data_IF_488699727434
#
_entry.id   IF_488699727434
#
_cell.length_a   1.000
_cell.length_b   1.000
_cell.length_c   1.000
_cell.angle_alpha   90.00
_cell.angle_beta   90.00
_cell.angle_gamma   90.00
#
_symmetry.space_group_name_H-M   'P 1'
#
loop_
_entity.id
_entity.type
_entity.pdbx_description
1 polymer ?
#
# COMPACT_ATOMS: atom_id res chain seq x y z
N UNK A 1 19.97 -19.59 7.17
CA UNK A 1 19.21 -18.76 8.14
C UNK A 1 19.83 -18.03 9.30
N UNK A 2 20.84 -18.65 10.53
CA UNK A 2 21.76 -18.06 11.83
C UNK A 2 22.19 -17.18 10.63
N UNK A 3 23.52 -17.60 9.39
CA UNK A 3 24.34 -17.01 8.77
C UNK A 3 23.34 -15.58 8.27
N UNK A 4 22.25 -15.83 7.82
CA UNK A 4 21.63 -14.64 7.15
C UNK A 4 21.37 -13.56 8.19
N UNK A 5 20.88 -13.73 9.43
CA UNK A 5 20.14 -12.71 10.79
C UNK A 5 21.67 -12.28 10.76
N UNK A 6 22.97 -13.19 11.52
CA UNK A 6 23.84 -12.50 11.40
C UNK A 6 24.26 -11.38 10.91
N UNK A 7 24.64 -11.50 9.03
CA UNK A 7 24.95 -10.74 8.02
C UNK A 7 24.20 -9.48 8.49
N UNK A 8 22.70 -9.99 8.40
CA UNK A 8 21.86 -8.60 8.21
C UNK A 8 22.35 -8.01 9.64
N UNK A 9 22.25 -8.33 10.68
CA UNK A 9 22.55 -7.42 11.88
C UNK A 9 23.83 -6.37 12.02
N UNK A 10 25.01 -6.89 11.17
CA UNK A 10 26.26 -6.55 10.97
C UNK A 10 26.27 -5.32 10.04
N UNK A 11 25.70 -5.82 8.96
CA UNK A 11 25.84 -4.76 7.81
C UNK A 11 25.68 -3.31 8.29
N UNK A 12 26.74 -2.28 7.57
CA UNK A 12 26.49 -1.08 7.95
C UNK A 12 25.24 -0.31 7.49
N UNK A 13 24.99 -0.76 6.32
CA UNK A 13 24.06 -0.41 5.56
C UNK A 13 22.97 -1.38 4.81
N UNK A 14 21.55 -0.98 4.65
CA UNK A 14 20.63 -1.22 4.15
C UNK A 14 20.55 -1.74 2.47
N UNK A 15 20.99 -0.68 2.27
CA UNK A 15 20.74 -0.65 1.08
C UNK A 15 21.90 -1.55 -0.28
N UNK A 16 22.76 -2.85 0.96
CA UNK A 16 23.43 -3.70 0.69
C UNK A 16 23.14 -4.90 0.76
N UNK A 17 22.15 -4.80 2.12
CA UNK A 17 21.32 -5.81 1.71
C UNK A 17 20.67 -6.04 0.13
N UNK A 18 20.91 -7.38 -0.11
CA UNK A 18 20.38 -8.28 -1.53
C UNK A 18 19.11 -8.10 -1.03
N UNK A 19 18.05 -7.50 -0.97
CA UNK A 19 17.14 -7.33 0.11
C UNK A 19 16.41 -6.10 -0.78
N UNK A 20 15.11 -6.52 -1.83
CA UNK A 20 14.72 -5.09 -2.22
C UNK A 20 14.72 -4.01 -2.18
N UNK A 21 15.70 -3.23 -3.30
CA UNK A 21 16.13 -1.94 -3.90
C UNK A 21 14.63 -1.38 -3.90
N UNK A 22 13.61 -1.39 -3.69
CA UNK A 22 12.30 -1.08 -3.10
C UNK A 22 11.81 -0.84 -2.11
N UNK A 23 12.33 -0.91 -1.28
CA UNK A 23 11.63 -0.42 0.08
C UNK A 23 12.63 0.76 0.80
N UNK A 24 11.64 1.42 0.98
CA UNK A 24 12.08 3.02 1.55
C UNK A 24 12.19 2.83 2.94
N UNK A 25 13.33 1.91 3.03
CA UNK A 25 13.51 1.50 4.68
C UNK A 25 14.85 1.62 4.91
N UNK A 26 14.80 3.38 5.36
CA UNK A 26 16.39 3.80 6.18
C UNK A 26 16.79 3.23 7.18
N UNK A 27 16.14 2.02 7.89
CA UNK A 27 16.85 1.58 9.28
C UNK A 27 16.77 -0.18 9.54
N UNK A 28 17.60 -0.30 10.08
CA UNK A 28 17.36 -2.05 10.50
C UNK A 28 16.40 -2.05 11.71
N UNK A 29 15.00 -2.50 11.57
CA UNK A 29 13.94 -2.60 12.24
C UNK A 29 14.00 -4.27 12.68
N UNK A 30 13.22 -5.06 13.78
CA UNK A 30 13.18 -6.24 13.53
C UNK A 30 11.98 -6.29 12.92
N UNK A 31 11.38 -5.68 12.46
CA UNK A 31 10.23 -5.44 11.54
C UNK A 31 10.66 -5.67 10.12
N UNK A 32 11.86 -5.06 9.51
CA UNK A 32 12.23 -5.25 8.44
C UNK A 32 13.11 -7.02 8.43
N UNK A 33 13.88 -6.79 9.55
CA UNK A 33 14.25 -8.32 9.88
C UNK A 33 13.22 -9.68 9.51
N UNK A 34 12.32 -9.45 10.66
CA UNK A 34 10.89 -10.18 10.50
C UNK A 34 10.36 -10.55 8.96
N UNK A 35 10.65 -9.13 8.13
CA UNK A 35 10.14 -8.99 6.74
C UNK A 35 10.87 -9.87 5.65
N UNK A 36 12.40 -10.22 5.96
CA UNK A 36 13.28 -10.62 4.82
C UNK A 36 13.39 -12.26 5.63
N UNK A 37 13.15 -12.39 6.75
CA UNK A 37 12.82 -14.11 7.16
C UNK A 37 11.52 -14.13 6.22
N UNK A 38 10.68 -14.12 6.48
CA UNK A 38 9.23 -14.18 5.51
C UNK A 38 9.61 -14.27 4.50
N UNK A 39 10.36 -13.48 3.27
CA UNK A 39 10.35 -13.38 2.11
C UNK A 39 11.13 -14.46 1.56
N UNK A 40 12.11 -15.14 2.62
CA UNK A 40 13.22 -16.79 2.25
C UNK A 40 11.63 -17.35 2.36
N UNK A 41 11.16 -17.55 3.20
CA UNK A 41 10.17 -18.56 3.57
C UNK A 41 9.08 -18.59 2.72
N UNK A 42 8.72 -17.53 1.99
CA UNK A 42 7.78 -17.56 1.31
C UNK A 42 8.44 -18.38 -0.18
N UNK A 43 9.36 -17.55 -0.57
CA UNK A 43 9.71 -18.19 -1.91
C UNK A 43 10.45 -19.72 -1.82
N UNK A 44 10.67 -20.27 -0.39
CA UNK A 44 11.01 -21.57 -0.14
C UNK A 44 9.20 -22.54 -0.57
N UNK A 45 8.37 -21.99 0.29
CA UNK A 45 7.15 -22.51 -0.05
C UNK A 45 5.96 -22.50 -1.54
N UNK A 46 6.77 -21.22 -1.97
CA UNK A 46 6.04 -20.93 -3.27
C UNK A 46 7.05 -21.58 -4.27
N UNK A 47 8.25 -22.44 -4.36
CA UNK A 47 8.64 -23.53 -5.51
C UNK A 47 8.25 -24.80 -5.06
N UNK A 48 8.22 -25.06 -3.39
CA UNK A 48 7.55 -26.32 -3.27
C UNK A 48 6.29 -26.60 -3.79
N UNK A 49 5.63 -25.49 -3.69
CA UNK A 49 3.88 -25.56 -4.45
C UNK A 49 3.99 -25.36 -5.46
N UNK A 50 4.63 -24.55 -6.68
CA UNK A 50 4.66 -25.02 -7.73
C UNK A 50 5.60 -26.21 -8.24
N UNK A 51 6.35 -27.12 -7.97
CA UNK A 51 6.67 -28.30 -8.02
C UNK A 51 5.86 -29.25 -7.90
N UNK A 52 5.31 -29.23 -6.29
CA UNK A 52 4.09 -29.90 -6.55
C UNK A 52 2.60 -29.87 -7.61
N UNK A 53 2.72 -28.92 -8.09
CA UNK A 53 1.62 -28.44 -9.36
C UNK A 53 2.26 -28.63 -10.62
N UNK A 54 3.30 -28.84 -11.02
CA UNK A 54 3.84 -28.89 -12.01
C UNK A 54 3.92 -30.26 -12.55
N UNK A 55 4.59 -31.43 -11.41
CA UNK A 55 4.36 -32.76 -11.12
C UNK A 55 3.05 -33.39 -11.91
N UNK A 56 1.70 -32.38 -10.99
CA UNK A 56 0.98 -32.97 -11.15
C UNK A 56 0.25 -33.01 -12.48
N UNK A 57 0.81 -32.11 -13.37
CA UNK A 57 0.46 -31.74 -14.69
C UNK A 57 1.23 -32.70 -15.86
N UNK A 58 2.44 -32.68 -15.18
CA UNK A 58 3.79 -33.11 -16.18
C UNK A 58 4.73 -33.85 -15.44
N UNK A 59 4.17 -34.98 -15.05
CA UNK A 59 4.70 -36.29 -14.38
C UNK A 59 6.35 -36.14 -14.62
N UNK A 60 6.78 -36.05 -15.90
CA UNK A 60 8.21 -36.02 -16.94
C UNK A 60 8.90 -34.49 -16.71
N UNK A 61 8.13 -33.41 -16.44
CA UNK A 61 9.04 -32.30 -15.82
C UNK A 61 10.20 -32.16 -14.83
N UNK A 62 11.20 -31.86 -15.57
CA UNK A 62 12.64 -31.33 -15.37
C UNK A 62 12.73 -30.05 -13.91
N UNK A 63 12.34 -31.09 -12.59
CA UNK A 63 12.18 -29.55 -11.30
C UNK A 63 13.47 -29.78 -11.16
N UNK A 64 14.42 -29.57 -10.96
CA UNK A 64 15.69 -29.08 -11.42
C UNK A 64 15.62 -27.83 -12.02
N UNK A 65 14.87 -27.77 -12.90
CA UNK A 65 15.14 -26.21 -13.84
C UNK A 65 14.34 -25.17 -12.79
N UNK A 66 13.40 -25.71 -12.29
CA UNK A 66 12.98 -24.71 -11.53
C UNK A 66 13.36 -24.23 -10.14
N UNK A 67 14.12 -25.49 -9.41
CA UNK A 67 14.99 -25.17 -8.46
C UNK A 67 16.30 -24.44 -8.23
N UNK A 68 17.14 -24.29 -9.81
CA UNK A 68 17.89 -23.46 -10.24
C UNK A 68 17.61 -22.28 -9.58
N UNK A 69 18.03 -21.64 -8.59
CA UNK A 69 17.82 -20.18 -8.38
C UNK A 69 19.04 -19.11 -8.81
N UNK A 70 20.49 -19.86 -9.34
CA UNK A 70 21.39 -18.71 -9.76
C UNK A 70 21.49 -19.11 -11.06
N UNK A 71 20.73 -20.19 -11.65
CA UNK A 71 20.98 -20.41 -13.39
C UNK A 71 19.21 -20.25 -13.94
N UNK A 72 18.38 -19.94 -13.15
CA UNK A 72 17.00 -20.14 -13.69
C UNK A 72 16.40 -19.61 -14.89
N UNK A 73 16.37 -20.75 -16.09
CA UNK A 73 15.36 -20.64 -17.41
C UNK A 73 14.19 -20.42 -16.90
N UNK A 74 13.84 -20.63 -15.98
CA UNK A 74 12.61 -19.94 -15.41
C UNK A 74 12.81 -18.93 -14.10
N UNK A 75 12.36 -17.83 -14.34
CA UNK A 75 12.25 -16.65 -13.26
C UNK A 75 10.73 -16.68 -12.86
N UNK A 76 10.39 -17.14 -11.84
CA UNK A 76 9.08 -16.44 -10.81
C UNK A 76 9.20 -14.95 -10.62
N UNK A 77 8.80 -14.43 -11.57
CA UNK A 77 8.47 -12.87 -10.50
C UNK A 77 8.08 -12.69 -9.15
N UNK A 78 8.31 -12.07 -8.49
CA UNK A 78 7.73 -11.75 -7.00
C UNK A 78 7.60 -13.01 -6.27
N UNK A 79 8.38 -14.54 -6.39
CA UNK A 79 8.34 -15.29 -5.63
C UNK A 79 8.32 -15.45 -4.85
N UNK A 80 8.87 -14.38 -3.90
CA UNK A 80 9.01 -14.02 -2.34
C UNK A 80 7.81 -13.88 -1.54
N UNK A 81 6.57 -13.47 -2.47
CA UNK A 81 5.37 -13.36 -1.99
C UNK A 81 4.25 -14.71 -1.66
N UNK A 82 3.75 -14.46 -0.23
CA UNK A 82 2.75 -15.85 -0.20
C UNK A 82 2.15 -16.15 -1.32
N UNK A 83 2.02 -17.39 -1.06
CA UNK A 83 1.30 -18.45 -1.79
C UNK A 83 -0.62 -17.62 -1.99
N UNK A 84 -1.08 -17.28 -2.55
CA UNK A 84 -2.71 -17.35 -3.02
C UNK A 84 -2.79 -15.33 -2.30
N UNK A 85 -1.48 -14.68 -2.06
CA UNK A 85 -1.68 -13.77 -2.01
C UNK A 85 -1.87 -12.76 -2.67
N UNK A 86 -2.54 -11.59 -3.08
CA UNK A 86 -2.40 -10.99 -4.40
C UNK A 86 -1.43 -9.85 -4.36
N UNK A 87 -0.32 -9.73 -5.46
CA UNK A 87 0.25 -8.71 -5.61
C UNK A 87 0.16 -7.07 -5.46
N UNK A 88 -0.44 -7.48 -6.53
CA UNK A 88 -1.13 -5.81 -6.76
C UNK A 88 -2.52 -5.67 -7.12
N UNK A 89 -3.59 -4.74 -6.55
CA UNK A 89 -4.69 -4.70 -7.13
C UNK A 89 -5.12 -3.02 -6.79
N UNK A 90 -6.23 -3.13 -7.79
CA UNK A 90 -7.10 -1.98 -7.94
C UNK A 90 -8.62 -2.07 -6.96
N UNK A 91 -8.37 -0.83 -6.01
CA UNK A 91 -9.67 -1.24 -5.26
C UNK A 91 -11.00 -0.16 -5.71
N UNK A 92 -12.09 -0.22 -5.75
CA UNK A 92 -13.26 0.77 -6.07
C UNK A 92 -13.57 1.18 -4.38
N UNK A 93 -13.63 2.45 -4.58
CA UNK A 93 -13.84 3.38 -3.31
C UNK A 93 -15.30 3.35 -2.80
N UNK A 94 -16.01 2.84 -3.94
CA UNK A 94 -17.69 2.87 -3.91
C UNK A 94 -18.31 2.88 -2.75
N UNK A 95 -17.95 1.04 -2.51
CA UNK A 95 -18.63 0.17 -1.55
C UNK A 95 -18.05 0.90 -0.48
N UNK A 96 -17.25 1.64 0.48
CA UNK A 96 -16.71 1.72 1.56
C UNK A 96 -17.35 3.64 1.78
N UNK A 97 -17.54 4.32 0.65
CA UNK A 97 -18.73 5.00 0.59
C UNK A 97 -19.75 4.85 1.18
N UNK A 98 -20.54 3.81 0.80
CA UNK A 98 -21.73 3.31 1.04
C UNK A 98 -21.80 3.02 2.22
N UNK A 99 -21.23 1.91 3.19
CA UNK A 99 -20.76 1.14 3.87
C UNK A 99 -19.84 1.24 4.82
N UNK A 100 -18.91 2.06 4.73
CA UNK A 100 -18.00 1.92 5.64
C UNK A 100 -17.07 1.30 5.33
N UNK A 101 -15.91 1.17 6.43
CA UNK A 101 -14.87 0.19 6.95
C UNK A 101 -14.94 -1.14 7.58
N UNK A 102 -16.12 -1.92 7.47
CA UNK A 102 -16.79 -2.69 8.31
C UNK A 102 -16.27 -3.74 8.26
N UNK A 103 -15.42 -4.44 6.88
CA UNK A 103 -15.03 -5.46 6.66
C UNK A 103 -13.38 -5.58 7.03
N UNK A 104 -12.92 -4.89 6.85
CA UNK A 104 -11.25 -5.16 7.08
C UNK A 104 -10.70 -4.90 8.67
N UNK A 105 -11.42 -5.00 9.60
CA UNK A 105 -10.69 -5.21 11.03
C UNK A 105 -11.10 -3.75 11.48
N UNK A 106 -11.76 -3.20 10.85
CA UNK A 106 -11.91 -1.82 11.72
C UNK A 106 -13.40 -1.50 11.39
N UNK A 107 -14.43 -0.38 11.95
CA UNK A 107 -15.41 -0.54 12.35
C UNK A 107 -15.58 0.97 11.63
N UNK A 108 -15.16 1.58 10.97
CA UNK A 108 -15.77 2.82 10.06
C UNK A 108 -17.32 3.56 9.53
N UNK A 109 -18.25 4.49 9.99
CA UNK A 109 -19.01 4.97 9.78
C UNK A 109 -18.80 5.69 8.13
N UNK A 110 -19.75 5.48 7.27
CA UNK A 110 -19.97 6.05 5.80
C UNK A 110 -19.51 7.85 6.45
N UNK A 111 -18.70 8.86 5.78
CA UNK A 111 -18.29 9.95 5.65
C UNK A 111 -19.00 10.81 5.51
N UNK A 112 -19.46 11.80 5.95
CA UNK A 112 -20.30 12.68 6.03
C UNK A 112 -19.31 13.99 5.51
N UNK A 113 -18.30 14.41 5.24
CA UNK A 113 -17.20 15.38 4.95
C UNK A 113 -16.62 15.39 4.56
N UNK A 114 -15.15 16.22 3.89
CA UNK A 114 -14.39 16.42 3.21
C UNK A 114 -12.85 14.98 4.25
N UNK A 115 -13.14 15.87 5.73
CA UNK A 115 -12.50 15.49 6.86
C UNK A 115 -12.50 14.15 6.80
N UNK A 116 -13.31 13.48 6.93
CA UNK A 116 -13.98 11.82 7.33
C UNK A 116 -13.89 11.27 6.29
N UNK A 117 -13.64 11.93 5.05
CA UNK A 117 -13.48 11.19 3.68
C UNK A 117 -11.87 11.07 3.49
N UNK A 118 -11.43 11.96 3.81
CA UNK A 118 -9.63 11.70 3.96
C UNK A 118 -9.37 11.12 4.81
N UNK A 119 -9.73 10.42 6.18
CA UNK A 119 -9.51 10.00 6.95
C UNK A 119 -9.52 8.80 6.85
N UNK A 120 -11.09 8.04 6.01
CA UNK A 120 -10.84 6.45 5.85
C UNK A 120 -10.49 6.27 4.44
N UNK A 121 -9.95 7.33 3.76
CA UNK A 121 -8.97 6.68 2.58
C UNK A 121 -7.55 6.29 3.43
N UNK A 122 -7.14 7.43 4.36
CA UNK A 122 -5.96 6.73 4.78
C UNK A 122 -5.97 5.31 5.28
N UNK A 123 -7.38 5.19 6.27
CA UNK A 123 -7.35 3.65 7.21
C UNK A 123 -7.39 2.75 5.69
N UNK A 124 -7.87 2.86 4.93
CA UNK A 124 -8.34 2.03 3.86
C UNK A 124 -7.33 1.47 3.27
N UNK A 125 -6.27 2.43 2.43
CA UNK A 125 -4.94 2.33 1.97
C UNK A 125 -4.17 1.42 3.50
N UNK A 126 -3.90 1.88 4.36
CA UNK A 126 -3.11 1.06 5.07
C UNK A 126 -3.98 -0.48 5.67
N UNK A 127 -5.39 -0.59 5.48
CA UNK A 127 -6.39 -1.69 5.79
C UNK A 127 -5.45 -2.73 4.29
N UNK A 128 -5.82 -2.34 3.39
CA UNK A 128 -5.20 -3.08 2.08
C UNK A 128 -4.19 -3.32 2.06
N UNK A 129 -3.08 -2.13 1.99
CA UNK A 129 -1.34 -2.55 1.95
C UNK A 129 -1.23 -3.45 3.52
N UNK A 130 -2.07 -3.94 4.30
CA UNK A 130 -1.57 -5.16 5.00
C UNK A 130 -1.63 -6.15 4.41
N UNK A 131 -2.77 -6.43 3.82
CA UNK A 131 -2.92 -7.81 2.62
C UNK A 131 -2.50 -7.82 1.34
N UNK A 132 -2.01 -6.66 0.95
CA UNK A 132 -1.72 -6.73 -0.79
C UNK A 132 0.05 -6.60 -0.59
N UNK A 133 0.29 -7.28 -1.03
CA UNK A 133 1.50 -6.94 -1.13
C UNK A 133 2.67 -6.06 -1.84
N UNK A 134 1.90 -6.02 -2.88
CA UNK A 134 2.55 -4.73 -3.96
C UNK A 134 1.94 -3.22 -3.49
N UNK A 135 0.98 -2.63 -4.70
CA UNK A 135 0.65 -1.27 -5.13
C UNK A 135 -0.55 -2.04 -5.00
N UNK A 136 -1.20 -0.45 -4.17
CA UNK A 136 -2.82 -0.82 -4.11
C UNK A 136 -3.25 0.95 -5.27
N UNK A 137 -3.97 0.56 -5.92
CA UNK A 137 -4.50 1.65 -6.64
C UNK A 137 -5.85 1.78 -6.32
N UNK A 138 -6.36 3.43 -5.95
CA UNK A 138 -6.84 3.80 -5.65
C UNK A 138 -7.97 4.38 -6.96
N UNK A 139 -8.14 4.33 -7.92
CA UNK A 139 -7.97 5.17 -8.79
C UNK A 139 -8.84 6.35 -8.85
N UNK A 140 -10.11 6.27 -7.91
CA UNK A 140 -11.13 7.17 -8.01
C UNK A 140 -11.00 8.13 -6.37
N UNK A 141 -9.84 8.14 -5.67
CA UNK A 141 -9.78 9.18 -4.94
C UNK A 141 -10.13 10.46 -5.41
N UNK A 142 -9.60 11.22 -6.15
CA UNK A 142 -9.66 12.69 -7.06
C UNK A 142 -11.53 12.82 -7.28
N UNK A 143 -11.77 11.97 -7.97
CA UNK A 143 -12.92 12.01 -7.97
C UNK A 143 -14.11 12.35 -7.10
N UNK A 144 -14.08 11.37 -6.01
CA UNK A 144 -14.80 11.75 -4.39
C UNK A 144 -14.08 12.88 -3.70
N UNK A 145 -13.21 13.59 -3.79
CA UNK A 145 -12.45 14.00 -2.82
C UNK A 145 -13.38 15.41 -4.01
N UNK A 146 -13.15 15.72 -4.88
CA UNK A 146 -14.47 16.93 -5.40
C UNK A 146 -15.56 16.50 -5.19
N UNK A 147 -16.39 15.18 -5.46
CA UNK A 147 -17.93 14.97 -4.71
C UNK A 147 -17.73 15.75 -3.46
N UNK A 148 -16.92 15.77 -2.67
CA UNK A 148 -17.12 16.40 -1.07
C UNK A 148 -16.65 17.34 -0.86
N UNK A 149 -15.92 18.26 -1.54
CA UNK A 149 -15.21 19.59 -1.96
C UNK A 149 -16.44 20.24 -2.53
N UNK A 150 -17.63 19.89 -3.56
CA UNK A 150 -18.23 20.23 -3.90
C UNK A 150 -19.86 20.43 -3.29
N UNK A 151 -19.91 19.71 -1.96
CA UNK A 151 -20.81 18.91 -0.77
C UNK A 151 -20.38 20.28 0.12
N UNK A 152 -19.14 21.07 0.31
CA UNK A 152 -19.02 21.80 1.15
C UNK A 152 -19.20 23.26 1.23
N UNK A 153 -18.52 23.20 -0.40
CA UNK A 153 -18.23 24.94 -1.01
C UNK A 153 -19.10 24.86 -1.92
N UNK A 154 -20.00 24.09 -2.69
CA UNK A 154 -20.97 24.25 -3.56
C UNK A 154 -20.17 24.11 -5.15
N UNK A 155 -20.83 23.80 -6.04
CA UNK A 155 -20.05 23.13 -7.42
C UNK A 155 -19.17 23.56 -8.11
N UNK A 156 -19.15 25.56 -7.80
CA UNK A 156 -17.80 25.95 -8.12
C UNK A 156 -16.84 26.70 -7.61
N UNK A 157 -16.61 25.60 -6.61
CA UNK A 157 -15.46 26.02 -5.58
C UNK A 157 -14.38 25.99 -6.33
N UNK A 158 -13.96 25.24 -7.04
CA UNK A 158 -12.80 25.78 -7.91
C UNK A 158 -12.46 27.08 -8.63
N UNK A 159 -13.49 27.76 -8.66
CA UNK A 159 -13.86 28.93 -9.35
C UNK A 159 -13.62 29.99 -8.14
N UNK A 160 -13.46 29.82 -6.96
CA UNK A 160 -12.99 30.81 -5.64
C UNK A 160 -12.50 30.40 -4.61
N UNK A 161 -10.97 29.72 -4.96
CA UNK A 161 -9.87 28.78 -4.49
C UNK A 161 -9.23 30.13 -2.70
N UNK A 162 -9.56 31.59 -3.32
CA UNK A 162 -9.30 33.08 -2.05
C UNK A 162 -10.08 32.71 -1.05
N UNK A 163 -11.55 32.43 -1.43
CA UNK A 163 -12.64 32.62 -0.77
C UNK A 163 -12.48 32.30 0.94
N UNK A 164 -12.66 32.87 1.58
CA UNK A 164 -12.52 32.78 3.04
C UNK A 164 -13.30 32.00 4.22
N UNK A 165 -12.93 30.91 4.57
CA UNK A 165 -13.60 30.07 5.51
C UNK A 165 -13.49 29.78 6.73
N UNK A 166 -14.90 30.13 7.51
CA UNK A 166 -14.49 29.85 8.71
C UNK A 166 -14.70 28.47 9.42
N UNK A 167 -13.55 28.17 9.73
CA UNK A 167 -13.70 26.79 10.57
C UNK A 167 -13.50 26.71 12.46
N UNK A 168 -14.34 25.88 12.70
CA UNK A 168 -14.82 26.11 14.02
C UNK A 168 -13.21 26.02 14.98
N UNK A 169 -12.84 25.17 14.46
CA UNK A 169 -11.33 25.21 15.53
C UNK A 169 -10.10 25.95 15.37
N UNK A 170 -10.04 27.34 14.36
CA UNK A 170 -8.82 27.80 13.46
C UNK A 170 -9.07 29.49 13.99
N UNK A 171 -7.97 30.45 14.68
CA UNK A 171 -8.14 31.39 14.66
C UNK A 171 -7.52 32.34 13.75
N UNK A 172 -6.96 31.42 12.67
CA UNK A 172 -6.64 31.70 10.93
C UNK A 172 -7.78 31.72 10.30
N UNK A 173 -8.44 32.53 9.33
CA UNK A 173 -9.27 32.59 8.69
C UNK A 173 -8.61 31.86 7.41
N UNK A 174 -8.87 30.58 7.07
CA UNK A 174 -8.26 29.90 5.61
C UNK A 174 -9.18 29.97 4.20
N UNK A 175 -8.74 29.84 3.70
CA UNK A 175 -9.33 29.95 2.56
C UNK A 175 -9.34 28.86 1.51
N UNK A 176 -10.68 28.17 0.78
CA UNK A 176 -10.72 27.05 0.30
C UNK A 176 -9.65 26.16 -0.19
N UNK A 177 -8.98 27.02 -0.84
CA UNK A 177 -7.68 26.55 -1.54
C UNK A 177 -7.05 26.04 -0.49
N UNK A 178 -6.21 26.69 0.74
CA UNK A 178 -5.07 26.25 1.39
C UNK A 178 -6.31 25.29 2.37
N UNK A 179 -6.95 24.70 2.20
CA UNK A 179 -8.09 23.66 3.16
C UNK A 179 -7.64 22.59 2.30
N UNK A 180 -7.96 22.83 1.03
CA UNK A 180 -7.56 21.68 0.05
C UNK A 180 -6.55 21.31 -0.22
N UNK A 181 -5.50 21.94 0.11
CA UNK A 181 -3.94 21.86 0.18
C UNK A 181 -3.11 20.91 1.57
N UNK A 182 -4.31 21.32 2.46
CA UNK A 182 -4.66 20.87 4.15
C UNK A 182 -4.55 19.48 3.59
N UNK A 183 -5.80 19.27 3.20
CA UNK A 183 -6.40 17.54 3.35
C UNK A 183 -5.23 16.68 1.95
N UNK A 184 -4.98 17.64 1.20
CA UNK A 184 -3.96 16.97 0.22
C UNK A 184 -2.01 16.34 1.27
N UNK A 185 -1.96 17.17 1.95
CA UNK A 185 -0.82 17.20 2.73
C UNK A 185 -0.80 16.36 4.17
N UNK A 186 -2.25 16.19 4.75
CA UNK A 186 -2.56 15.46 5.61
C UNK A 186 -2.59 13.63 5.20
N UNK A 187 -3.61 13.72 3.89
CA UNK A 187 -3.48 12.28 3.33
C UNK A 187 -1.90 12.16 3.15
N UNK A 188 -1.51 12.69 2.38
CA UNK A 188 0.05 12.36 1.51
C UNK A 188 1.24 11.94 3.20
N UNK A 189 1.00 12.98 3.86
CA UNK A 189 1.92 12.87 5.16
C UNK A 189 1.36 11.40 5.79
N UNK A 190 0.20 10.89 6.06
CA UNK A 190 -0.14 10.08 6.88
C UNK A 190 0.12 8.78 6.39
N UNK A 191 0.09 8.25 4.53
CA UNK A 191 0.39 7.51 3.60
C UNK A 191 1.88 7.13 4.02
N UNK A 192 2.82 7.95 3.53
CA UNK A 192 4.00 8.10 3.42
C UNK A 192 4.59 7.58 4.69
N UNK A 193 4.11 7.02 5.49
CA UNK A 193 4.43 6.52 6.90
C UNK A 193 4.78 5.60 7.07
N UNK A 194 5.98 4.33 7.51
CA UNK A 194 5.74 3.20 7.11
C UNK A 194 4.69 2.24 8.26
N UNK A 195 4.93 1.43 7.63
CA UNK A 195 3.59 0.57 8.16
C UNK A 195 3.94 -1.17 8.43
N UNK A 196 4.14 -1.45 9.92
CA UNK A 196 4.78 -2.86 10.02
C UNK A 196 4.12 -3.68 9.09
N UNK A 197 3.15 -3.75 9.26
CA UNK A 197 2.31 -5.14 8.81
C UNK A 197 2.84 -5.23 7.10
N UNK A 198 3.44 -4.35 6.70
CA UNK A 198 4.68 -4.11 5.12
C UNK A 198 5.93 -4.44 5.23
N UNK A 199 6.50 -4.74 6.40
CA UNK A 199 8.17 -5.11 6.90
C UNK A 199 8.53 -3.64 6.26
N UNK A 200 7.84 -2.63 7.21
CA UNK A 200 8.40 -1.08 7.51
C UNK A 200 8.52 -0.32 6.16
N UNK A 201 7.91 -0.72 5.30
CA UNK A 201 7.92 -0.12 3.80
C UNK A 201 5.76 1.21 4.17
N UNK A 202 5.87 2.01 3.43
CA UNK A 202 4.87 2.79 3.47
C UNK A 202 4.37 2.14 2.27
N UNK A 203 2.13 2.37 2.39
CA UNK A 203 1.66 2.14 1.57
C UNK A 203 2.42 2.51 -0.12
N UNK A 204 2.62 1.40 -0.97
CA UNK A 204 2.36 1.86 -2.52
C UNK A 204 1.31 2.09 -2.96
N UNK A 205 0.49 3.69 -2.96
CA UNK A 205 -0.40 3.74 -3.49
C UNK A 205 -0.55 4.85 -5.25
N UNK A 206 -1.91 4.59 -5.63
CA UNK A 206 -1.62 5.61 -6.52
C UNK A 206 -3.64 5.99 -6.79
N UNK A 207 -3.64 7.05 -7.66
CA UNK A 207 -4.89 7.45 -7.77
C UNK A 207 -4.84 7.99 -9.34
N UNK A 208 -5.79 8.14 -9.98
CA UNK A 208 -5.83 8.71 -11.27
C UNK A 208 -6.48 10.06 -11.54
N UNK A 209 -5.82 10.74 -12.69
CA UNK A 209 -6.37 11.88 -13.13
C UNK A 209 -7.81 11.53 -14.01
N UNK A 210 -8.60 11.73 -14.17
CA UNK A 210 -9.51 11.41 -15.21
C UNK A 210 -9.97 13.09 -15.89
N UNK A 211 -9.65 12.74 -17.17
CA UNK A 211 -9.89 13.92 -17.92
C UNK A 211 -11.16 13.53 -18.71
N UNK A 212 -12.11 14.40 -18.84
CA UNK A 212 -13.13 14.95 -19.28
C UNK A 212 -13.76 14.37 -20.23
#
# INVERSE_FOLDING_TARGET
DIKFIHNFVKSDNTANATIDDNSNVGTKGIGVLNAEIHKVDNKLTNTEWWESFVKKRDPNFNIKVMRNDFKTILYPHDSSSQVGEPYCMAASMYPFLLFGLEKLGGKSAVPKNLDSFCGIYVNLNFALASEIKGAVATPEFLMYMDYFCRKEWGNNYYLKPSVKITTDYCIKQKTIGSQIDQYFQQVTYSINQIAGARGMQSPFTNFSFFDK
#
